data_IF_685714743590
#
_entry.id   IF_685714743590
#
_cell.length_a   1.000
_cell.length_b   1.000
_cell.length_c   1.000
_cell.angle_alpha   90.00
_cell.angle_beta   90.00
_cell.angle_gamma   90.00
#
_symmetry.space_group_name_H-M   'P 1'
#
loop_
_entity.id
_entity.type
_entity.pdbx_description
1 polymer ?
#
# COMPACT_ATOMS: atom_id res chain seq x y z
N UNK A 1 -1.09 17.37 11.92
CA UNK A 1 -0.65 16.45 12.55
C UNK A 1 0.49 15.63 11.38
N UNK A 2 1.28 15.09 12.29
CA UNK A 2 2.45 14.40 11.81
C UNK A 2 1.79 12.99 10.80
N UNK A 3 2.26 12.29 9.93
CA UNK A 3 1.47 10.80 9.00
C UNK A 3 1.58 9.79 9.63
N UNK A 4 2.59 9.96 10.78
CA UNK A 4 2.07 8.11 11.80
C UNK A 4 1.01 8.81 12.64
N UNK A 5 0.83 10.21 12.94
CA UNK A 5 -0.32 10.19 13.67
C UNK A 5 -1.30 10.62 13.37
N UNK A 6 -1.49 10.31 11.56
CA UNK A 6 -2.88 10.48 10.94
C UNK A 6 -3.16 8.94 10.93
N UNK A 7 -2.26 7.94 10.55
CA UNK A 7 -2.50 6.56 10.37
C UNK A 7 -2.93 5.96 11.45
N UNK A 8 -1.84 6.32 12.99
CA UNK A 8 -2.80 5.41 14.04
C UNK A 8 -4.66 6.38 14.57
N UNK A 9 -4.55 7.34 14.39
CA UNK A 9 -6.02 7.77 13.94
C UNK A 9 -7.18 7.08 12.93
N UNK A 10 -6.54 7.10 12.01
CA UNK A 10 -7.89 6.10 11.29
C UNK A 10 -7.68 5.14 11.68
N UNK A 11 -6.46 4.04 12.00
CA UNK A 11 -6.80 2.61 12.54
C UNK A 11 -7.99 3.07 14.11
N UNK A 12 -7.47 3.55 15.14
CA UNK A 12 -8.01 3.58 16.07
C UNK A 12 -9.52 3.81 16.08
N UNK A 13 -9.91 4.95 15.06
CA UNK A 13 -11.29 5.29 14.50
C UNK A 13 -12.00 4.32 13.75
N UNK A 14 -11.40 3.46 13.21
CA UNK A 14 -12.14 2.74 11.95
C UNK A 14 -11.63 1.22 12.49
N UNK A 15 -10.86 0.83 12.37
CA UNK A 15 -10.30 -0.55 12.35
C UNK A 15 -10.66 -1.47 13.89
N UNK A 16 -11.58 -1.92 13.78
CA UNK A 16 -12.39 -2.44 15.31
C UNK A 16 -12.38 -4.16 15.15
N UNK A 17 -11.77 -5.01 14.24
CA UNK A 17 -12.09 -6.13 14.40
C UNK A 17 -10.99 -6.95 15.42
N UNK A 18 -10.96 -8.16 15.49
CA UNK A 18 -10.42 -9.16 16.84
C UNK A 18 -8.93 -8.79 16.01
N UNK A 19 -8.17 -8.38 17.02
CA UNK A 19 -6.58 -8.75 16.37
C UNK A 19 -6.01 -7.67 15.91
N UNK A 20 -7.22 -6.36 15.89
CA UNK A 20 -6.26 -5.38 14.95
C UNK A 20 -5.40 -4.62 16.11
N UNK A 21 -4.82 -4.75 17.30
CA UNK A 21 -4.01 -4.10 18.15
C UNK A 21 -2.99 -4.98 18.15
N UNK A 22 -3.04 -6.34 17.98
CA UNK A 22 -1.87 -7.34 17.27
C UNK A 22 -1.47 -7.14 16.22
N UNK A 23 -2.15 -6.79 15.20
CA UNK A 23 -2.14 -6.62 13.91
C UNK A 23 -0.68 -4.53 13.82
N UNK A 24 -1.41 -4.08 14.86
CA UNK A 24 -0.61 -2.50 14.76
C UNK A 24 0.46 -2.76 15.84
N UNK A 25 0.49 -3.39 16.39
CA UNK A 25 1.48 -3.64 17.62
C UNK A 25 2.66 -4.27 16.51
N UNK A 26 2.51 -5.37 15.79
CA UNK A 26 3.53 -5.67 14.98
C UNK A 26 4.37 -4.64 13.77
N UNK A 27 3.23 -3.75 13.71
CA UNK A 27 3.59 -2.56 12.47
C UNK A 27 4.96 -1.78 13.07
N UNK A 28 4.53 -1.44 14.60
CA UNK A 28 5.22 -0.67 15.44
C UNK A 28 6.39 -1.30 15.69
N UNK A 29 6.31 -2.63 15.95
CA UNK A 29 7.80 -2.86 16.78
C UNK A 29 8.21 -3.97 16.10
N UNK A 30 8.25 -4.46 15.05
CA UNK A 30 8.62 -5.82 14.58
C UNK A 30 9.07 -5.11 12.60
N UNK A 31 8.58 -3.72 12.59
CA UNK A 31 8.67 -3.72 11.27
C UNK A 31 9.15 -2.21 11.14
N UNK A 32 9.56 -1.40 10.09
CA UNK A 32 9.98 -0.70 9.75
C UNK A 32 8.99 0.19 9.02
N UNK A 33 7.92 -0.36 8.80
CA UNK A 33 6.15 -0.01 8.23
C UNK A 33 6.41 1.89 8.30
N UNK A 34 6.47 2.57 9.26
CA UNK A 34 6.66 3.50 9.12
C UNK A 34 7.89 5.02 8.34
N UNK A 35 8.98 3.87 8.34
CA UNK A 35 10.04 4.52 8.23
C UNK A 35 10.46 4.26 6.52
N UNK A 36 10.31 2.89 6.41
CA UNK A 36 10.18 2.00 4.81
C UNK A 36 10.08 3.13 3.67
N UNK A 37 10.68 3.06 3.08
CA UNK A 37 10.11 3.56 1.51
C UNK A 37 9.27 2.91 0.85
N UNK A 38 8.13 3.54 0.16
CA UNK A 38 7.51 2.69 -1.06
C UNK A 38 8.22 2.48 -2.23
N UNK A 39 9.11 2.91 -2.53
CA UNK A 39 10.01 1.97 -3.50
C UNK A 39 11.22 2.52 -3.58
N UNK A 40 12.53 1.47 -4.57
CA UNK A 40 13.65 1.71 -4.54
C UNK A 40 14.10 3.51 -6.11
N UNK A 41 13.36 3.99 -6.47
CA UNK A 41 13.21 5.17 -7.40
C UNK A 41 12.27 5.94 -7.79
N UNK A 42 11.64 5.03 -7.20
CA UNK A 42 9.75 5.98 -8.32
C UNK A 42 9.10 6.54 -6.77
N UNK A 43 8.11 6.50 -6.52
CA UNK A 43 6.97 6.97 -6.01
C UNK A 43 7.19 6.73 -4.04
N UNK A 44 7.64 7.84 -3.51
CA UNK A 44 7.61 7.42 -2.12
C UNK A 44 9.49 6.68 -1.58
N UNK A 45 9.89 6.92 -3.04
CA UNK A 45 11.76 6.48 -2.75
C UNK A 45 12.54 7.41 -1.43
N UNK A 46 11.39 7.36 -0.52
CA UNK A 46 11.99 8.60 0.67
C UNK A 46 12.18 7.63 1.96
N UNK A 47 12.55 8.29 3.10
CA UNK A 47 12.08 7.47 4.33
C UNK A 47 10.31 7.88 4.87
N UNK A 48 9.89 6.89 5.24
CA UNK A 48 8.30 7.20 5.25
C UNK A 48 7.36 7.29 4.19
N UNK A 49 8.04 6.90 3.12
CA UNK A 49 7.18 6.81 1.97
C UNK A 49 6.18 5.46 1.85
N UNK A 50 6.37 4.55 2.18
CA UNK A 50 5.08 3.55 2.32
C UNK A 50 4.23 3.72 3.01
N UNK A 51 4.44 4.78 4.55
CA UNK A 51 3.27 5.38 5.11
C UNK A 51 2.59 6.51 4.15
N UNK A 52 3.34 6.94 3.48
CA UNK A 52 2.51 8.17 3.18
C UNK A 52 1.56 7.90 1.59
N UNK A 53 1.93 6.90 0.92
CA UNK A 53 1.23 5.67 -0.12
C UNK A 53 0.37 5.13 0.79
N UNK A 54 0.27 4.24 1.81
CA UNK A 54 -0.78 3.46 2.23
C UNK A 54 -1.64 4.76 2.93
N UNK A 55 -1.55 5.79 3.61
CA UNK A 55 -2.51 6.59 3.34
C UNK A 55 -3.14 7.63 2.05
N UNK A 56 -2.16 7.86 1.56
CA UNK A 56 -2.59 8.42 0.07
C UNK A 56 -4.01 7.21 -0.72
N UNK A 57 -3.65 5.92 -0.63
CA UNK A 57 -4.43 4.80 -0.81
C UNK A 57 -5.60 4.96 -0.29
N UNK A 58 -5.46 5.08 1.31
CA UNK A 58 -6.65 5.39 1.97
C UNK A 58 -7.42 6.28 1.63
N UNK A 59 -6.89 7.28 1.70
CA UNK A 59 -8.01 8.19 0.84
C UNK A 59 -8.80 8.34 -0.33
N UNK A 60 -7.57 8.07 -1.16
CA UNK A 60 -8.17 7.57 -2.23
C UNK A 60 -8.97 6.56 -2.90
N UNK A 61 -9.22 5.19 -2.27
CA UNK A 61 -9.95 4.49 -1.94
C UNK A 61 -11.56 4.55 -1.09
N UNK A 62 -11.25 5.40 0.00
CA UNK A 62 -12.53 5.96 0.74
C UNK A 62 -13.20 7.08 -0.05
N UNK A 63 -12.62 7.54 -0.80
CA UNK A 63 -13.07 8.39 -2.20
C UNK A 63 -14.12 8.44 -3.07
N UNK A 64 -13.14 6.78 -3.41
CA UNK A 64 -13.73 6.20 -4.90
C UNK A 64 -15.60 5.21 -3.84
N UNK A 65 -15.08 4.52 -2.68
CA UNK A 65 -16.80 3.55 -2.36
C UNK A 65 -17.51 4.99 -1.91
N UNK A 66 -17.13 6.44 -1.14
CA UNK A 66 -17.59 7.46 -1.19
C UNK A 66 -19.16 7.49 -2.22
N UNK A 67 -18.17 7.83 -3.52
CA UNK A 67 -18.67 8.29 -5.07
C UNK A 67 -19.83 7.19 -5.43
N UNK A 68 -19.58 5.77 -5.16
CA UNK A 68 -20.03 4.58 -5.66
C UNK A 68 -21.10 4.64 -5.18
N UNK A 69 -21.16 5.12 -3.60
CA UNK A 69 -22.38 4.64 -2.67
C UNK A 69 -23.45 5.79 -3.26
N UNK A 70 -23.07 7.04 -2.91
CA UNK A 70 -24.31 8.28 -3.19
C UNK A 70 -23.75 9.22 -4.36
N UNK A 71 -22.95 8.37 -4.71
CA UNK A 71 -22.55 9.80 -6.39
C UNK A 71 -22.38 10.98 -6.31
N UNK A 72 -22.27 11.32 -4.86
CA UNK A 72 -21.40 12.81 -4.49
C UNK A 72 -19.81 12.71 -4.00
N UNK A 73 -18.66 13.68 -4.33
CA UNK A 73 -17.28 13.54 -3.10
C UNK A 73 -17.64 13.43 -1.54
N UNK A 74 -18.80 14.27 -1.18
CA UNK A 74 -18.91 15.11 0.25
C UNK A 74 -19.89 14.54 1.22
N UNK A 75 -19.75 12.82 1.07
CA UNK A 75 -20.96 12.23 1.88
C UNK A 75 -20.23 12.14 3.13
N UNK A 76 -20.94 11.89 4.27
CA UNK A 76 -20.65 12.62 5.91
C UNK A 76 -20.02 11.21 6.35
N UNK A 77 -20.51 9.51 6.10
CA UNK A 77 -19.95 8.11 6.53
C UNK A 77 -20.53 7.30 5.63
N UNK A 78 -19.67 6.83 5.62
CA UNK A 78 -20.05 5.40 4.76
C UNK A 78 -20.39 4.56 6.13
N UNK A 79 -21.34 3.25 5.82
CA UNK A 79 -21.47 1.92 6.64
C UNK A 79 -20.24 1.93 7.27
N UNK A 80 -20.27 1.33 8.66
CA UNK A 80 -19.04 1.35 9.53
C UNK A 80 -18.29 0.01 9.15
N UNK A 81 -18.83 -1.40 8.38
CA UNK A 81 -17.98 -2.24 8.14
C UNK A 81 -17.35 -1.72 6.41
N UNK A 82 -17.65 -0.84 5.72
CA UNK A 82 -17.13 -0.43 4.58
C UNK A 82 -16.23 0.32 4.87
N UNK A 83 -16.01 1.74 5.88
CA UNK A 83 -15.25 2.32 6.68
C UNK A 83 -13.87 1.34 6.99
N UNK A 84 -14.31 0.26 7.84
CA UNK A 84 -13.17 -0.41 7.95
C UNK A 84 -12.30 -1.03 6.90
N UNK A 85 -12.96 -1.97 6.47
CA UNK A 85 -12.95 -2.26 4.72
C UNK A 85 -11.69 -1.56 4.04
N UNK A 86 -12.09 -0.11 3.80
CA UNK A 86 -11.44 1.10 3.37
C UNK A 86 -9.99 1.36 4.19
N UNK A 87 -10.04 1.15 5.40
CA UNK A 87 -9.00 1.39 6.50
C UNK A 87 -8.08 0.46 6.27
N UNK A 88 -8.39 -1.07 6.42
CA UNK A 88 -8.17 -2.15 6.26
C UNK A 88 -7.13 -2.37 4.91
N UNK A 89 -7.77 -2.38 4.01
CA UNK A 89 -7.46 -2.03 2.09
C UNK A 89 -6.15 -0.97 2.09
N UNK A 90 -6.57 0.18 2.52
CA UNK A 90 -5.77 1.12 1.84
C UNK A 90 -4.57 1.28 2.73
N UNK A 91 -4.45 0.78 4.30
CA UNK A 91 -3.15 0.95 4.95
C UNK A 91 -2.49 -0.10 4.60
N UNK A 92 -3.00 -1.77 4.21
CA UNK A 92 -2.30 -2.59 4.31
C UNK A 92 -1.84 -3.30 3.44
N UNK A 93 -2.66 -3.09 2.11
CA UNK A 93 -1.94 -3.48 0.98
C UNK A 93 -0.37 -3.82 0.47
N UNK A 94 0.15 -3.06 0.85
CA UNK A 94 1.21 -2.97 0.48
C UNK A 94 2.61 -3.28 1.59
N UNK A 95 2.19 -4.18 2.64
CA UNK A 95 2.93 -4.62 4.20
C UNK A 95 3.79 -5.72 3.51
N UNK A 96 3.81 -6.30 2.34
CA UNK A 96 4.49 -7.08 1.98
C UNK A 96 6.13 -6.11 2.08
N UNK A 97 6.52 -4.69 1.46
CA UNK A 97 7.40 -3.77 1.56
C UNK A 97 8.06 -3.59 3.21
N UNK A 98 7.62 -3.94 4.01
CA UNK A 98 8.23 -3.76 5.21
C UNK A 98 9.32 -4.58 5.41
N UNK A 99 10.95 -4.30 5.96
CA UNK A 99 11.67 -4.52 6.18
C UNK A 99 12.40 -5.47 4.71
N UNK A 100 12.61 -4.41 3.64
CA UNK A 100 12.85 -5.01 2.67
C UNK A 100 13.64 -4.01 1.99
N UNK A 101 14.03 -3.18 2.61
CA UNK A 101 14.77 -1.78 1.85
C UNK A 101 15.82 -1.49 3.23
N UNK A 102 16.98 -1.39 1.78
CA UNK A 102 18.43 -0.66 2.77
C UNK A 102 19.38 0.20 1.61
N UNK A 103 20.50 0.78 2.67
CA UNK A 103 20.83 1.81 1.52
C UNK A 103 21.77 1.45 1.34
N UNK A 104 22.43 1.39 0.14
CA UNK A 104 23.68 1.50 -0.46
C UNK A 104 24.59 2.47 -0.95
N UNK A 105 25.88 2.53 -1.29
CA UNK A 105 26.47 3.34 -1.82
C UNK A 105 26.50 3.01 -3.36
N UNK A 106 25.86 4.04 -4.56
CA UNK A 106 26.22 3.73 -5.80
C UNK A 106 26.69 4.89 -6.11
N UNK A 107 27.43 5.04 -7.98
CA UNK A 107 27.83 5.44 -8.62
C UNK A 107 27.31 6.05 -10.05
N UNK A 108 27.08 7.69 -9.73
CA UNK A 108 26.65 8.42 -10.74
C UNK A 108 27.39 9.30 -11.29
N UNK A 109 27.60 9.65 -12.81
CA UNK A 109 28.11 10.84 -13.05
C UNK A 109 27.02 12.07 -13.31
N UNK A 110 27.77 13.09 -12.19
CA UNK A 110 26.75 13.70 -12.31
C UNK A 110 26.69 14.73 -13.62
N UNK A 111 25.53 15.30 -14.20
CA UNK A 111 25.44 15.79 -15.26
C UNK A 111 25.73 17.39 -15.59
N UNK A 112 26.11 17.95 -13.98
CA UNK A 112 26.52 19.69 -14.47
C UNK A 112 27.95 19.41 -14.41
N UNK A 113 28.50 18.51 -13.42
CA UNK A 113 29.87 18.64 -13.32
C UNK A 113 30.44 17.62 -14.43
N UNK A 114 30.38 16.89 -15.19
CA UNK A 114 30.46 15.26 -15.65
C UNK A 114 31.67 14.43 -14.95
N UNK A 115 31.74 14.65 -13.57
CA UNK A 115 32.29 13.95 -12.81
C UNK A 115 31.71 12.77 -12.03
N UNK A 116 32.35 11.78 -11.51
CA UNK A 116 31.70 11.00 -11.14
C UNK A 116 31.46 11.01 -9.40
N UNK A 117 30.69 10.55 -8.78
CA UNK A 117 29.92 11.25 -7.31
C UNK A 117 29.40 10.31 -6.81
N UNK A 118 29.81 9.43 -5.57
CA UNK A 118 28.85 8.46 -4.69
C UNK A 118 27.52 9.16 -4.55
N UNK A 119 26.23 8.32 -4.33
CA UNK A 119 25.06 8.91 -3.71
C UNK A 119 24.60 7.34 -2.86
N UNK A 120 23.77 7.82 -1.87
CA UNK A 120 22.89 6.65 -1.30
C UNK A 120 21.46 6.16 -2.13
N UNK A 121 21.58 5.42 -2.38
CA UNK A 121 20.22 4.66 -3.11
C UNK A 121 19.40 3.25 -2.12
N UNK A 122 18.77 3.56 -2.52
CA UNK A 122 17.44 2.26 -1.79
C UNK A 122 18.10 1.34 -2.90
N UNK A 123 18.22 -0.19 -1.92
CA UNK A 123 18.45 -1.14 -2.74
C UNK A 123 17.10 -1.95 -2.05
N UNK A 124 16.23 -3.53 -2.92
CA UNK A 124 15.66 -4.02 -2.19
C UNK A 124 15.72 -5.49 -2.59
N UNK A 125 15.58 -5.93 -1.15
CA UNK A 125 15.85 -7.47 -0.71
C UNK A 125 14.56 -7.98 -0.03
N UNK A 126 14.16 -8.88 -0.86
CA UNK A 126 13.30 -9.62 0.12
C UNK A 126 13.68 -10.79 0.40
N UNK A 127 13.49 -10.99 2.08
CA UNK A 127 13.76 -12.43 2.67
C UNK A 127 12.48 -13.34 2.77
N UNK A 128 11.20 -13.12 2.35
CA UNK A 128 10.19 -13.75 2.14
C UNK A 128 9.65 -13.91 1.03
N UNK A 129 10.04 -14.41 0.05
CA UNK A 129 9.57 -13.72 -1.32
C UNK A 129 8.69 -15.00 -1.99
N UNK A 130 7.44 -14.50 -1.48
CA UNK A 130 5.81 -15.50 -1.94
C UNK A 130 5.26 -14.30 -2.78
N UNK A 131 5.74 -13.28 -3.31
CA UNK A 131 5.05 -12.43 -4.31
C UNK A 131 4.38 -11.78 -3.57
N UNK A 132 4.18 -10.50 -4.56
CA UNK A 132 3.80 -9.28 -3.63
C UNK A 132 2.34 -8.85 -3.16
N UNK A 133 1.02 -9.50 -3.47
CA UNK A 133 0.10 -9.70 -3.17
C UNK A 133 -0.29 -11.05 -1.98
N UNK A 134 0.40 -11.69 -2.57
CA UNK A 134 0.45 -13.37 -1.19
C UNK A 134 1.43 -13.06 -0.01
N UNK A 135 1.87 -12.07 -0.35
CA UNK A 135 3.44 -11.79 1.22
C UNK A 135 2.17 -10.90 2.13
N UNK A 136 1.77 -9.75 1.53
CA UNK A 136 0.99 -9.19 1.88
C UNK A 136 -0.31 -9.48 2.64
N UNK A 137 -1.07 -10.13 1.91
CA UNK A 137 -2.21 -11.57 2.51
C UNK A 137 -1.31 -12.08 3.85
N UNK A 138 -0.45 -12.89 3.36
CA UNK A 138 0.17 -13.80 4.46
C UNK A 138 0.55 -12.95 5.87
N UNK A 139 1.24 -11.78 5.75
CA UNK A 139 1.56 -11.35 7.01
C UNK A 139 0.71 -10.82 8.11
N UNK A 140 -0.52 -10.43 7.18
CA UNK A 140 -1.59 -8.99 7.55
C UNK A 140 -2.58 -10.79 8.51
N UNK A 141 -2.92 -11.84 7.79
CA UNK A 141 -3.43 -13.33 8.13
C UNK A 141 -2.81 -13.69 9.86
N UNK A 142 -1.76 -13.76 9.70
CA UNK A 142 -0.66 -14.27 10.67
C UNK A 142 -1.23 -13.48 12.22
N UNK A 143 -1.72 -11.85 11.92
CA UNK A 143 -1.35 -11.34 13.25
C UNK A 143 -3.42 -11.10 13.24
N UNK A 144 -3.70 -10.77 12.14
CA UNK A 144 -5.34 -10.26 12.39
C UNK A 144 -6.58 -11.04 10.64
N UNK A 145 -7.10 -11.06 11.33
CA UNK A 145 -8.05 -11.86 9.82
C UNK A 145 -8.65 -11.09 9.29
N UNK A 146 -8.93 -11.44 7.90
CA UNK A 146 -9.55 -10.51 6.78
C UNK A 146 -10.83 -11.25 6.00
N UNK A 147 -11.74 -10.73 5.81
CA UNK A 147 -12.88 -11.26 5.29
C UNK A 147 -12.45 -11.35 3.58
N UNK A 148 -13.39 -12.46 2.99
CA UNK A 148 -13.07 -13.35 1.81
C UNK A 148 -12.57 -11.65 0.41
N UNK A 149 -13.27 -10.93 0.57
CA UNK A 149 -13.34 -9.59 -0.53
C UNK A 149 -12.08 -9.01 0.43
N UNK A 150 -11.59 -8.68 0.97
CA UNK A 150 -10.47 -7.75 1.34
C UNK A 150 -9.31 -8.74 1.08
N UNK A 151 -8.99 -10.02 1.13
CA UNK A 151 -7.92 -10.98 1.08
C UNK A 151 -8.02 -11.31 -0.68
N UNK A 152 -8.80 -11.11 -1.31
CA UNK A 152 -8.82 -11.20 -2.83
C UNK A 152 -8.64 -9.64 -3.28
N UNK A 153 -8.86 -8.40 -2.66
CA UNK A 153 -8.49 -7.21 -3.15
C UNK A 153 -6.65 -6.79 -3.10
N UNK A 154 -6.18 -7.38 -1.48
CA UNK A 154 -5.29 -7.12 -1.22
C UNK A 154 -4.50 -8.39 -2.29
N UNK A 155 -4.77 -9.53 -1.94
CA UNK A 155 -4.12 -10.59 -3.19
C UNK A 155 -3.42 -9.55 -4.68
N UNK A 156 -4.80 -9.37 -5.13
CA UNK A 156 -4.44 -9.33 -6.85
C UNK A 156 -4.69 -7.46 -7.18
N UNK A 157 -4.55 -6.14 -6.10
CA UNK A 157 -4.47 -4.79 -6.04
C UNK A 157 -3.64 -4.87 -7.38
N UNK A 158 -2.19 -5.48 -7.48
CA UNK A 158 -1.25 -4.99 -8.75
C UNK A 158 -2.01 -5.33 -9.89
N UNK A 159 -3.22 -6.02 -9.73
CA UNK A 159 -3.56 -6.46 -11.39
C UNK A 159 -3.27 -6.97 -12.12
N UNK A 160 -2.93 -5.93 -13.88
CA UNK A 160 -2.04 -6.97 -14.66
C UNK A 160 -0.81 -6.86 -14.28
N UNK A 161 -0.30 -5.94 -13.77
CA UNK A 161 1.28 -5.87 -13.54
C UNK A 161 1.62 -6.97 -12.36
N UNK A 162 0.87 -7.97 -12.01
CA UNK A 162 1.05 -9.03 -10.95
C UNK A 162 1.39 -10.04 -11.89
N UNK A 163 2.71 -10.89 -11.86
CA UNK A 163 3.40 -11.59 -12.29
C UNK A 163 2.64 -12.97 -12.34
N UNK A 164 1.64 -13.35 -11.77
CA UNK A 164 0.98 -14.56 -11.73
C UNK A 164 -0.41 -14.10 -13.34
N UNK A 165 -0.86 -13.07 -13.06
CA UNK A 165 -1.79 -12.51 -13.96
C UNK A 165 -0.85 -12.03 -15.33
N UNK A 166 0.20 -11.90 -15.52
CA UNK A 166 0.97 -11.72 -16.84
C UNK A 166 1.12 -13.26 -17.58
N UNK A 167 0.98 -14.11 -16.82
CA UNK A 167 1.24 -15.81 -17.13
C UNK A 167 -0.29 -16.03 -17.38
N UNK A 168 -1.33 -15.84 -16.39
CA UNK A 168 -2.46 -16.28 -16.91
C UNK A 168 -3.60 -15.51 -16.25
N UNK A 169 -4.54 -14.69 -16.52
CA UNK A 169 -5.18 -13.50 -16.00
C UNK A 169 -6.56 -14.15 -15.57
N UNK A 170 -7.03 -15.40 -15.57
CA UNK A 170 -8.00 -16.07 -14.90
C UNK A 170 -8.92 -16.25 -13.67
N UNK A 171 -7.24 -16.17 -13.04
CA UNK A 171 -7.41 -15.93 -11.86
C UNK A 171 -8.10 -14.36 -11.11
N UNK A 172 -7.12 -13.63 -11.85
CA UNK A 172 -7.72 -11.76 -11.42
C UNK A 172 -8.42 -11.92 -12.21
N UNK A 173 -9.63 -11.86 -13.45
CA UNK A 173 -10.46 -11.85 -14.00
C UNK A 173 -11.92 -12.33 -13.02
N UNK A 174 -11.65 -13.59 -12.36
CA UNK A 174 -12.47 -14.07 -11.12
C UNK A 174 -12.74 -13.38 -9.62
N UNK A 175 -11.15 -13.35 -9.83
CA UNK A 175 -11.12 -12.08 -8.24
C UNK A 175 -12.29 -11.07 -8.59
N UNK A 176 -12.11 -9.98 -9.78
CA UNK A 176 -12.87 -8.79 -10.43
C UNK A 176 -14.05 -9.26 -10.04
N UNK A 177 -14.67 -10.53 -10.57
CA UNK A 177 -16.21 -10.74 -10.67
C UNK A 177 -16.51 -11.04 -9.13
N UNK A 178 -15.72 -11.58 -8.51
CA UNK A 178 -16.02 -12.29 -7.00
C UNK A 178 -16.25 -10.95 -5.71
N UNK A 179 -15.02 -9.75 -6.08
CA UNK A 179 -15.36 -8.97 -4.97
C UNK A 179 -14.73 -7.17 -5.83
N UNK A 180 -15.55 -6.32 -6.13
CA UNK A 180 -15.42 -4.78 -6.47
C UNK A 180 -14.37 -4.35 -6.24
N UNK A 181 -13.86 -4.63 -4.45
CA UNK A 181 -12.89 -4.10 -4.11
C UNK A 181 -11.25 -4.79 -4.42
N UNK A 182 -11.51 -5.40 -5.31
CA UNK A 182 -10.43 -5.58 -6.08
C UNK A 182 -9.93 -4.48 -6.65
N UNK A 183 -11.02 -4.07 -7.78
CA UNK A 183 -11.03 -3.08 -8.84
C UNK A 183 -10.26 -1.65 -8.16
N UNK A 184 -11.37 -1.36 -6.96
CA UNK A 184 -11.19 0.05 -6.40
C UNK A 184 -9.90 0.11 -5.90
N UNK A 185 -9.62 -0.95 -4.97
CA UNK A 185 -7.88 -1.17 -4.54
C UNK A 185 -7.20 -0.64 -5.81
N UNK A 186 -7.14 -1.02 -6.54
CA UNK A 186 -6.02 -1.18 -7.78
C UNK A 186 -6.16 0.00 -8.46
N UNK A 187 -7.50 0.74 -8.37
CA UNK A 187 -7.83 2.14 -8.80
C UNK A 187 -6.85 3.02 -7.96
N UNK A 188 -7.58 3.08 -6.93
CA UNK A 188 -6.63 3.55 -5.89
C UNK A 188 -4.91 3.82 -5.56
N UNK A 189 -4.51 2.52 -5.60
CA UNK A 189 -3.30 2.30 -5.60
C UNK A 189 -2.74 3.60 -7.06
N UNK A 190 -3.18 3.22 -7.83
CA UNK A 190 -2.39 3.43 -9.38
C UNK A 190 -2.91 5.15 -9.32
N UNK A 191 -4.08 5.54 -8.69
CA UNK A 191 -3.74 6.97 -8.46
C UNK A 191 -3.25 7.56 -7.34
N UNK A 192 -2.93 6.84 -6.34
CA UNK A 192 -1.43 7.69 -5.20
C UNK A 192 -0.28 7.44 -6.31
N UNK A 193 0.35 6.28 -6.86
CA UNK A 193 1.34 6.26 -6.81
C UNK A 193 1.71 7.37 -8.10
N UNK A 194 1.03 7.21 -9.06
CA UNK A 194 0.86 8.06 -10.43
C UNK A 194 0.50 9.61 -10.74
N UNK A 195 -0.40 9.90 -9.45
CA UNK A 195 -0.76 11.17 -9.61
C UNK A 195 -0.57 12.47 -8.41
N UNK A 196 -0.75 11.20 -7.18
CA UNK A 196 -0.94 12.06 -6.17
C UNK A 196 1.21 12.12 -5.55
N UNK A 197 1.86 11.23 -5.82
CA UNK A 197 3.17 10.61 -5.40
C UNK A 197 4.30 11.31 -6.21
N UNK A 198 3.70 11.62 -7.59
CA UNK A 198 4.49 11.68 -8.90
C UNK A 198 5.12 13.07 -8.35
N UNK A 199 6.49 13.01 -7.85
CA UNK A 199 7.23 13.86 -8.17
C UNK A 199 7.59 14.79 -9.87
N UNK A 200 7.48 15.90 -9.71
CA UNK A 200 7.55 17.04 -11.11
C UNK A 200 9.21 16.46 -11.59
N UNK A 201 9.19 15.98 -12.57
CA UNK A 201 10.23 16.01 -13.27
C UNK A 201 10.90 17.32 -13.42
N UNK A 202 12.20 17.29 -12.46
CA UNK A 202 13.02 18.99 -12.65
C UNK A 202 14.14 18.33 -14.07
#
# INVERSE_FOLDING_TARGET
MDKKGEFLKIWTERVHRDHADEMLNWLERETDFFEAPASTRNHGAHPGGLLVHSLNVYHRLRKIAVIETYGIPMAPKLAEDVEETVAILGLLHDVCKVNCYHTETRRRKNPATGFWEDYQAYAFRDPLPLGHGEKSLYLIQRHMDLEPEEALAIRWHMGAYDDAAKTDNRALSAAMVASPWVWRLQEADMCAAWIDEREAEE
#
